data_IF_865891903666
#
_entry.id   IF_865891903666
#
_cell.length_a   1.000
_cell.length_b   1.000
_cell.length_c   1.000
_cell.angle_alpha   90.00
_cell.angle_beta   90.00
_cell.angle_gamma   90.00
#
_symmetry.space_group_name_H-M   'P 1'
#
loop_
_entity.id
_entity.type
_entity.pdbx_description
1 polymer ?
#
# COMPACT_ATOMS: atom_id res chain seq x y z
N UNK A 1 -24.75 -8.61 31.69
CA UNK A 1 -23.66 -7.46 31.24
C UNK A 1 -22.40 -7.56 31.49
N UNK A 2 -21.66 -8.47 31.84
CA UNK A 2 -20.13 -8.95 31.68
C UNK A 2 -19.90 -9.47 30.52
N UNK A 3 -20.77 -9.94 30.03
CA UNK A 3 -20.98 -11.40 28.71
C UNK A 3 -20.69 -10.31 27.78
N UNK A 4 -21.55 -9.06 27.47
CA UNK A 4 -21.34 -8.58 26.40
C UNK A 4 -20.53 -6.97 26.51
N UNK A 5 -19.82 -7.23 27.39
CA UNK A 5 -18.51 -6.15 27.52
C UNK A 5 -17.08 -6.87 27.16
N UNK A 6 -17.67 -8.15 27.53
CA UNK A 6 -16.16 -9.17 27.13
C UNK A 6 -16.82 -9.35 25.62
N UNK A 7 -17.28 -9.57 24.93
CA UNK A 7 -17.83 -9.37 23.45
C UNK A 7 -16.86 -8.38 22.70
N UNK A 8 -17.62 -7.23 23.12
CA UNK A 8 -16.71 -5.85 22.97
C UNK A 8 -15.92 -5.27 22.82
N UNK A 9 -14.43 -6.01 23.66
CA UNK A 9 -13.47 -6.34 23.66
C UNK A 9 -12.81 -6.98 22.94
N UNK A 10 -13.38 -8.00 22.49
CA UNK A 10 -13.05 -9.56 21.67
C UNK A 10 -13.17 -8.58 20.43
N UNK A 11 -14.04 -8.05 19.90
CA UNK A 11 -14.36 -6.83 18.50
C UNK A 11 -13.14 -6.10 18.39
N UNK A 12 -12.60 -5.76 19.64
CA UNK A 12 -11.56 -4.34 19.59
C UNK A 12 -10.38 -5.06 19.00
N UNK A 13 -10.02 -6.55 19.36
CA UNK A 13 -8.98 -6.92 18.72
C UNK A 13 -8.94 -6.98 17.00
N UNK A 14 -7.85 -5.99 16.53
CA UNK A 14 -7.91 -6.25 15.24
C UNK A 14 -7.46 -7.53 14.34
N UNK A 15 -8.17 -8.34 13.58
CA UNK A 15 -7.49 -9.27 13.24
C UNK A 15 -6.17 -8.89 12.36
N UNK A 16 -5.13 -9.47 13.33
CA UNK A 16 -3.71 -9.15 12.17
C UNK A 16 -3.27 -10.50 11.47
N UNK A 17 -3.49 -9.99 10.03
CA UNK A 17 -2.86 -11.33 9.13
C UNK A 17 -1.29 -11.44 9.35
N UNK A 18 -1.13 -12.49 9.76
CA UNK A 18 0.02 -13.20 9.67
C UNK A 18 1.05 -13.08 8.31
N UNK A 19 1.97 -12.91 8.33
CA UNK A 19 3.07 -12.78 6.74
C UNK A 19 2.64 -14.12 6.49
N UNK A 20 2.14 -13.58 5.24
CA UNK A 20 1.80 -15.16 4.03
C UNK A 20 2.10 -14.22 2.41
N UNK A 21 2.06 -15.43 1.81
CA UNK A 21 2.21 -15.18 0.25
C UNK A 21 1.00 -14.59 -0.30
N UNK A 22 0.03 -14.57 0.24
CA UNK A 22 -1.21 -13.85 0.01
C UNK A 22 -0.95 -12.28 0.19
N UNK A 23 -0.62 -11.85 1.52
CA UNK A 23 -0.29 -10.49 1.63
C UNK A 23 0.64 -9.58 1.27
N UNK A 24 1.85 -10.83 0.39
CA UNK A 24 2.55 -10.25 -0.14
C UNK A 24 2.01 -9.66 -1.55
N UNK A 25 0.92 -11.16 -2.44
CA UNK A 25 0.43 -10.48 -3.21
C UNK A 25 0.06 -9.18 -3.05
N UNK A 26 -1.09 -8.95 -2.36
CA UNK A 26 -1.92 -7.94 -2.26
C UNK A 26 -1.14 -6.49 -2.04
N UNK A 27 0.06 -6.95 -1.87
CA UNK A 27 0.66 -5.66 -1.34
C UNK A 27 1.17 -5.29 -2.40
N UNK A 28 1.79 -6.21 -3.51
CA UNK A 28 1.98 -5.88 -4.63
C UNK A 28 1.38 -5.23 -5.65
N UNK A 29 0.23 -5.81 -5.71
CA UNK A 29 -0.64 -5.67 -6.61
C UNK A 29 -1.35 -4.23 -6.02
N UNK A 30 -1.56 -3.55 -4.88
CA UNK A 30 -1.78 -2.39 -4.24
C UNK A 30 -0.76 -1.24 -4.58
N UNK A 31 0.85 -1.60 -4.50
CA UNK A 31 1.88 -1.03 -5.04
C UNK A 31 1.75 -0.59 -6.50
N UNK A 32 1.27 -1.88 -7.02
CA UNK A 32 0.66 -1.36 -9.10
C UNK A 32 0.15 -0.42 -9.19
N UNK A 33 -1.08 -0.21 -8.17
CA UNK A 33 -2.30 0.41 -8.61
C UNK A 33 -1.88 1.74 -8.15
N UNK A 34 -1.05 2.13 -7.03
CA UNK A 34 -0.66 2.91 -6.13
C UNK A 34 0.15 3.90 -7.81
N UNK A 35 1.51 2.60 -8.60
CA UNK A 35 1.58 3.56 -9.37
C UNK A 35 1.32 3.93 -10.36
N UNK A 36 0.25 3.46 -10.93
CA UNK A 36 -0.83 3.86 -11.82
C UNK A 36 -1.19 5.58 -11.18
N UNK A 37 -1.52 5.26 -9.63
CA UNK A 37 -2.38 6.67 -9.83
C UNK A 37 -1.36 7.61 -9.63
N UNK A 38 0.12 7.01 -9.04
CA UNK A 38 0.89 8.10 -9.32
C UNK A 38 1.34 8.96 -10.80
N UNK A 39 1.16 7.83 -11.73
CA UNK A 39 1.61 8.31 -13.00
C UNK A 39 0.47 9.08 -13.62
N UNK A 40 -0.70 9.48 -13.02
CA UNK A 40 -2.07 10.14 -13.46
C UNK A 40 -2.08 11.01 -12.63
N UNK A 41 -1.25 11.28 -11.50
CA UNK A 41 -1.83 12.25 -10.07
C UNK A 41 -0.35 13.11 -10.35
N UNK A 42 0.86 12.55 -10.42
CA UNK A 42 1.92 13.60 -10.49
C UNK A 42 1.49 14.39 -11.29
N UNK A 43 1.31 15.92 -11.13
CA UNK A 43 1.08 17.09 -12.40
C UNK A 43 2.36 17.77 -12.24
N UNK A 44 3.74 17.43 -11.13
CA UNK A 44 4.76 18.20 -11.61
C UNK A 44 5.78 16.89 -11.69
N UNK A 45 6.09 16.27 -12.96
CA UNK A 45 7.27 15.47 -12.57
C UNK A 45 8.61 15.61 -13.08
N UNK A 46 9.52 14.90 -12.32
CA UNK A 46 10.74 15.42 -12.39
C UNK A 46 11.06 16.75 -11.74
N UNK A 47 10.32 17.26 -10.28
CA UNK A 47 10.59 18.57 -9.79
C UNK A 47 11.81 17.96 -8.43
N UNK A 48 12.74 16.96 -8.68
CA UNK A 48 13.61 16.64 -7.91
C UNK A 48 14.92 15.78 -8.37
N UNK A 49 15.93 15.59 -7.71
CA UNK A 49 17.33 14.56 -8.58
C UNK A 49 16.52 13.41 -9.37
N UNK A 50 16.95 12.94 -10.54
CA UNK A 50 16.88 12.27 -11.20
C UNK A 50 17.28 10.98 -11.16
N UNK A 51 16.62 9.80 -11.49
CA UNK A 51 17.30 8.93 -10.98
C UNK A 51 18.46 8.75 -11.59
N UNK A 52 19.33 8.06 -10.39
CA UNK A 52 20.63 7.53 -11.35
C UNK A 52 20.76 6.01 -12.14
N UNK A 53 20.78 6.23 -13.10
CA UNK A 53 20.14 4.56 -13.87
C UNK A 53 19.78 4.80 -15.21
N UNK A 54 20.20 3.55 -15.82
CA UNK A 54 19.28 3.30 -17.19
C UNK A 54 17.57 3.30 -17.05
N UNK A 55 17.37 4.66 -17.42
CA UNK A 55 15.96 4.24 -17.60
C UNK A 55 14.89 3.73 -18.34
N UNK A 56 13.94 2.82 -17.53
CA UNK A 56 12.75 2.07 -18.55
C UNK A 56 11.96 3.32 -19.06
N UNK A 57 12.05 3.38 -20.23
CA UNK A 57 11.27 4.98 -20.84
C UNK A 57 9.65 4.88 -20.47
N UNK A 58 8.75 4.09 -19.38
CA UNK A 58 7.79 4.28 -18.25
C UNK A 58 8.70 5.28 -17.46
N UNK A 59 9.21 5.45 -16.92
CA UNK A 59 9.79 6.03 -15.94
C UNK A 59 10.93 7.44 -15.93
N UNK A 60 10.99 7.68 -17.71
CA UNK A 60 11.71 8.79 -18.10
C UNK A 60 11.68 10.02 -17.51
N UNK A 61 10.57 10.60 -16.76
CA UNK A 61 10.38 11.92 -16.35
C UNK A 61 10.21 11.34 -14.80
N UNK A 62 10.41 9.97 -14.17
CA UNK A 62 9.95 9.87 -12.88
C UNK A 62 11.23 9.92 -12.22
N UNK A 63 11.38 10.94 -10.87
CA UNK A 63 12.32 11.73 -10.19
C UNK A 63 12.07 10.19 -8.84
N UNK A 64 13.37 10.44 -8.34
CA UNK A 64 13.64 9.94 -7.17
C UNK A 64 12.43 9.69 -5.70
N UNK A 65 12.26 10.93 -5.86
CA UNK A 65 11.08 11.68 -4.30
C UNK A 65 9.25 11.11 -5.35
N UNK A 66 9.45 10.86 -6.57
CA UNK A 66 8.03 10.43 -7.34
C UNK A 66 7.91 9.33 -7.04
N UNK A 67 9.49 8.08 -7.33
CA UNK A 67 8.80 6.65 -6.51
C UNK A 67 9.30 6.52 -5.18
N UNK A 68 9.47 7.57 -4.69
CA UNK A 68 9.76 7.06 -3.70
C UNK A 68 8.17 7.64 -2.64
N UNK A 69 7.42 8.50 -3.17
CA UNK A 69 6.28 9.14 -2.76
C UNK A 69 5.02 8.13 -3.18
N UNK A 70 5.66 7.54 -4.32
CA UNK A 70 4.25 6.02 -4.67
C UNK A 70 4.71 5.18 -4.58
N UNK A 71 5.99 4.54 -3.63
CA UNK A 71 6.05 3.39 -3.31
C UNK A 71 5.78 3.40 -1.41
N UNK A 72 5.79 4.37 -0.76
CA UNK A 72 5.37 5.07 0.27
C UNK A 72 3.86 4.68 0.53
N UNK A 73 2.81 5.56 -0.36
CA UNK A 73 1.48 5.50 -0.54
C UNK A 73 1.11 4.05 -1.05
N UNK A 74 1.71 3.34 -1.92
CA UNK A 74 1.60 2.07 -2.74
C UNK A 74 1.59 0.93 -0.73
N UNK A 75 2.50 0.86 0.07
CA UNK A 75 2.52 0.44 1.39
C UNK A 75 1.43 0.98 1.95
N UNK A 76 0.62 2.62 2.31
CA UNK A 76 -0.40 2.87 3.09
C UNK A 76 -1.64 2.31 2.88
N UNK A 77 -1.54 2.50 1.38
CA UNK A 77 -2.76 1.69 0.53
C UNK A 77 -3.08 0.41 0.98
N UNK A 78 -1.50 -0.76 0.87
CA UNK A 78 -1.64 -1.68 1.16
C UNK A 78 -1.69 -2.51 2.36
N UNK A 79 -1.08 -1.48 3.32
CA UNK A 79 -1.82 -1.63 4.79
C UNK A 79 -3.07 -2.02 4.93
N UNK A 80 -3.56 -1.20 4.48
CA UNK A 80 -5.44 -0.78 4.63
C UNK A 80 -6.12 -1.97 4.05
N UNK A 81 -5.30 -2.33 3.03
CA UNK A 81 -5.84 -3.54 2.14
C UNK A 81 -5.82 -4.61 2.61
N UNK A 82 -4.85 -5.36 3.61
CA UNK A 82 -4.44 -6.20 4.09
C UNK A 82 -5.22 -6.18 5.39
N UNK A 83 -5.06 -5.52 6.33
CA UNK A 83 -6.08 -5.16 7.39
C UNK A 83 -7.65 -4.98 6.98
N UNK A 84 -8.11 -5.11 6.14
CA UNK A 84 -9.38 -5.02 5.41
C UNK A 84 -9.60 -6.22 5.56
N UNK A 85 -9.02 -6.98 4.21
CA UNK A 85 -9.28 -8.35 3.68
C UNK A 85 -8.96 -9.47 5.18
N UNK A 86 -8.25 -9.04 5.80
CA UNK A 86 -7.88 -9.73 7.06
C UNK A 86 -9.50 -9.57 7.97
N UNK A 87 -9.87 -8.59 7.99
CA UNK A 87 -10.74 -8.40 8.70
C UNK A 87 -12.36 -9.07 8.23
N UNK A 88 -12.39 -8.55 6.91
CA UNK A 88 -13.58 -9.67 6.26
C UNK A 88 -13.48 -10.86 6.23
N UNK A 89 -12.22 -11.59 6.83
CA UNK A 89 -11.93 -13.27 6.58
C UNK A 89 -11.51 -13.64 5.34
N UNK A 90 -11.39 -12.94 4.49
CA UNK A 90 -11.12 -13.33 3.41
C UNK A 90 -9.18 -13.59 3.00
N UNK A 91 -8.70 -13.11 4.10
CA UNK A 91 -7.17 -13.58 4.24
C UNK A 91 -7.05 -13.73 5.35
#
# INVERSE_FOLDING_TARGET
MLTAQLSILAAAVSHTAEWSSSVAIVMIACNLLAFAIGRFAIQQKGVGPELPGPKPALLEKFGVPELLAVTSFGHILGAGAILGLANAGIL
#
